data_IF_102351333474
#
_entry.id   IF_102351333474
#
_cell.length_a   1.000
_cell.length_b   1.000
_cell.length_c   1.000
_cell.angle_alpha   90.00
_cell.angle_beta   90.00
_cell.angle_gamma   90.00
#
_symmetry.space_group_name_H-M   'P 1'
#
loop_
_entity.id
_entity.type
_entity.pdbx_description
1 polymer ?
#
# COMPACT_ATOMS: atom_id res chain seq x y z
N UNK A 1 -1.41 -22.38 11.84
CA UNK A 1 -1.22 -21.27 11.19
C UNK A 1 -1.85 -20.62 10.03
N UNK A 2 -3.03 -19.62 10.97
CA UNK A 2 -4.03 -18.65 10.13
C UNK A 2 -3.54 -17.95 9.80
N UNK A 3 -3.53 -17.93 8.19
CA UNK A 3 -3.15 -16.44 7.50
C UNK A 3 -4.21 -15.74 7.97
N UNK A 4 -3.97 -14.41 8.33
CA UNK A 4 -4.99 -13.28 8.27
C UNK A 4 -4.78 -12.78 6.74
N UNK A 5 -6.00 -12.87 6.18
CA UNK A 5 -5.93 -12.01 4.49
C UNK A 5 -5.96 -11.12 4.75
N UNK A 6 -6.12 -9.99 3.34
CA UNK A 6 -5.84 -8.54 3.59
C UNK A 6 -6.97 -8.26 4.15
N UNK A 7 -7.73 -8.57 3.63
CA UNK A 7 -9.54 -8.13 4.41
C UNK A 7 -9.51 -7.96 5.58
N UNK A 8 -8.68 -9.23 6.75
CA UNK A 8 -8.71 -8.77 8.47
C UNK A 8 -7.81 -7.79 8.48
N UNK A 9 -6.88 -7.35 7.64
CA UNK A 9 -6.03 -6.35 8.21
C UNK A 9 -6.85 -4.86 7.76
N UNK A 10 -7.30 -5.24 6.86
CA UNK A 10 -8.00 -3.53 6.11
C UNK A 10 -9.41 -3.49 7.22
N UNK A 11 -9.84 -4.49 8.25
CA UNK A 11 -10.88 -4.20 9.36
C UNK A 11 -10.72 -3.48 10.29
N UNK A 12 -9.44 -3.87 10.68
CA UNK A 12 -8.96 -3.04 11.66
C UNK A 12 -9.23 -1.66 12.42
N UNK A 13 -10.45 -1.04 12.56
CA UNK A 13 -10.49 0.23 12.71
C UNK A 13 -9.35 0.70 13.59
N UNK A 14 -8.93 -0.50 14.60
CA UNK A 14 -8.26 0.27 16.08
C UNK A 14 -6.54 -0.02 15.00
N UNK A 15 -5.76 1.27 14.58
CA UNK A 15 -5.04 1.61 13.86
C UNK A 15 -3.42 1.48 14.82
N UNK A 16 -3.89 1.24 15.97
CA UNK A 16 -2.67 1.28 17.23
C UNK A 16 -2.51 0.12 17.48
N UNK A 17 -3.56 -0.64 16.65
CA UNK A 17 -2.96 -2.64 17.24
C UNK A 17 -2.46 -2.83 15.73
N UNK A 18 -0.66 -3.17 15.86
CA UNK A 18 0.02 -3.71 14.98
C UNK A 18 0.88 -5.49 14.90
N UNK A 19 1.14 -6.03 14.56
CA UNK A 19 2.04 -6.62 14.50
C UNK A 19 3.85 -6.93 14.55
N UNK A 20 4.15 -6.77 16.30
CA UNK A 20 5.13 -6.46 16.44
C UNK A 20 6.51 -7.48 16.11
N UNK A 21 7.50 -7.81 15.64
CA UNK A 21 7.91 -8.39 14.62
C UNK A 21 9.21 -8.33 16.24
N UNK A 22 9.38 -8.24 17.40
CA UNK A 22 10.30 -8.09 18.06
C UNK A 22 9.87 -9.26 18.79
N UNK A 23 8.75 -9.35 19.23
CA UNK A 23 7.79 -9.64 20.70
C UNK A 23 7.07 -11.21 19.82
N UNK A 24 6.67 -11.17 18.24
CA UNK A 24 6.10 -12.00 17.70
C UNK A 24 4.53 -11.83 17.93
N UNK A 25 4.05 -11.04 18.42
CA UNK A 25 2.80 -10.87 18.79
C UNK A 25 1.89 -9.73 18.30
N UNK A 26 0.54 -9.90 17.98
CA UNK A 26 -0.11 -8.33 17.89
C UNK A 26 -0.24 -7.95 19.10
N UNK A 27 0.02 -6.46 19.17
CA UNK A 27 -0.22 -5.82 20.62
C UNK A 27 -0.16 -4.24 20.02
N UNK A 28 -0.44 -2.87 21.09
CA UNK A 28 -0.62 -1.73 20.50
C UNK A 28 0.16 -1.14 20.32
N UNK A 29 1.11 -0.51 19.19
CA UNK A 29 1.82 0.28 18.71
C UNK A 29 2.52 0.89 19.56
N UNK A 30 1.80 1.94 20.01
CA UNK A 30 1.63 3.14 20.60
C UNK A 30 2.30 2.97 21.97
N UNK A 31 1.91 1.77 22.62
CA UNK A 31 2.66 1.40 24.09
C UNK A 31 3.71 0.97 24.20
N UNK A 32 3.94 -0.01 22.67
CA UNK A 32 5.49 -0.27 22.05
C UNK A 32 6.51 0.65 21.75
N UNK A 33 5.76 2.35 21.75
CA UNK A 33 6.89 3.03 21.58
C UNK A 33 6.98 2.92 19.58
N UNK A 34 6.11 2.54 18.99
CA UNK A 34 6.34 2.60 17.66
C UNK A 34 5.66 3.56 17.11
N UNK A 35 5.85 4.77 16.70
CA UNK A 35 4.96 6.11 16.64
C UNK A 35 5.68 6.52 15.03
N UNK A 36 4.60 6.13 13.81
CA UNK A 36 4.98 6.31 12.84
C UNK A 36 5.04 7.85 12.61
N UNK A 37 5.84 8.43 12.38
CA UNK A 37 5.45 9.91 11.27
C UNK A 37 4.40 10.35 10.88
N UNK A 38 3.05 10.21 10.76
CA UNK A 38 2.03 10.63 9.90
C UNK A 38 2.62 11.00 8.74
N UNK A 39 3.48 12.59 8.69
CA UNK A 39 3.49 12.97 7.36
C UNK A 39 4.54 12.21 6.55
N UNK A 40 5.80 11.65 7.09
CA UNK A 40 6.60 10.71 6.00
C UNK A 40 5.38 9.06 5.58
N UNK A 41 4.30 8.79 6.55
CA UNK A 41 3.53 7.90 6.10
C UNK A 41 2.54 8.31 5.05
N UNK A 42 2.26 9.68 5.31
CA UNK A 42 1.22 10.34 4.06
C UNK A 42 1.97 10.63 2.45
N UNK A 43 3.25 10.90 2.76
CA UNK A 43 3.93 11.34 1.72
C UNK A 43 4.22 10.50 0.59
N UNK A 44 4.70 9.21 1.48
CA UNK A 44 4.87 7.68 0.68
C UNK A 44 3.38 7.01 -0.21
N UNK A 45 2.52 7.55 0.91
CA UNK A 45 1.41 6.89 0.45
C UNK A 45 0.64 7.89 -1.35
N UNK A 46 1.38 9.29 -1.36
CA UNK A 46 0.93 9.76 -2.46
C UNK A 46 1.80 9.56 -3.44
N UNK A 47 3.55 9.42 -3.06
CA UNK A 47 4.25 9.29 -4.11
C UNK A 47 3.99 7.79 -4.68
N UNK A 48 3.37 7.03 -4.12
CA UNK A 48 3.14 5.41 -4.78
C UNK A 48 2.01 5.46 -5.70
N UNK A 49 1.11 6.27 -5.20
CA UNK A 49 -0.34 6.59 -5.94
C UNK A 49 -0.23 7.22 -7.39
N UNK A 50 1.02 8.36 -7.21
CA UNK A 50 1.92 9.29 -8.25
C UNK A 50 1.83 8.15 -9.34
N UNK A 51 3.34 7.58 -8.91
CA UNK A 51 4.07 6.80 -9.54
C UNK A 51 3.19 5.48 -10.05
N UNK A 52 1.91 5.17 -9.47
CA UNK A 52 0.84 3.75 -9.84
C UNK A 52 0.14 4.50 -10.90
N UNK A 53 -0.64 5.63 -10.87
CA UNK A 53 -1.25 5.97 -11.77
C UNK A 53 -0.39 7.26 -13.29
N UNK A 54 1.17 6.88 -13.19
CA UNK A 54 1.79 7.14 -14.49
C UNK A 54 2.13 6.16 -15.14
N UNK A 55 2.38 5.39 -14.28
CA UNK A 55 2.27 3.73 -14.86
C UNK A 55 1.70 3.29 -15.44
N UNK A 56 0.36 3.28 -15.20
CA UNK A 56 -1.20 2.64 -15.75
C UNK A 56 -1.21 3.89 -17.36
N UNK A 57 -1.01 5.02 -16.95
CA UNK A 57 -1.16 5.86 -18.22
C UNK A 57 -0.30 5.32 -19.33
N UNK A 58 0.77 5.12 -19.02
CA UNK A 58 1.86 4.64 -20.19
C UNK A 58 1.53 3.43 -20.82
N UNK A 59 0.66 1.98 -20.20
CA UNK A 59 0.45 1.38 -20.48
C UNK A 59 -0.71 1.32 -21.49
N UNK A 60 -1.78 2.53 -20.73
CA UNK A 60 -3.04 2.64 -22.33
C UNK A 60 -2.50 3.20 -23.17
N UNK A 61 -1.50 4.50 -23.43
CA UNK A 61 -0.73 5.12 -24.17
C UNK A 61 -0.07 3.91 -25.20
N UNK A 62 0.64 3.58 -24.77
CA UNK A 62 1.14 2.11 -25.39
C UNK A 62 0.52 1.01 -26.23
N UNK A 63 -0.88 0.87 -25.43
CA UNK A 63 -1.97 -0.18 -25.83
C UNK A 63 -2.30 0.65 -27.25
N UNK A 64 -3.05 1.97 -27.07
CA UNK A 64 -3.43 2.53 -28.43
C UNK A 64 -2.18 2.96 -29.42
N UNK A 65 -1.29 2.99 -29.12
CA UNK A 65 -0.22 3.26 -30.26
C UNK A 65 -0.09 1.63 -30.96
N UNK A 66 -0.10 0.44 -30.21
CA UNK A 66 0.15 -0.38 -30.78
C UNK A 66 -0.98 -0.83 -31.54
N UNK A 67 -2.41 -0.57 -31.23
CA UNK A 67 -3.30 -0.82 -31.92
C UNK A 67 -3.50 -0.10 -33.41
N UNK A 68 -2.60 1.00 -33.10
CA UNK A 68 -2.44 2.09 -34.45
C UNK A 68 -2.08 1.53 -35.53
N UNK A 69 -0.98 1.11 -34.90
CA UNK A 69 0.40 0.69 -35.75
C UNK A 69 -0.16 -1.28 -36.66
N UNK A 70 -1.10 -1.60 -35.87
CA UNK A 70 -1.63 -2.73 -36.42
C UNK A 70 -2.82 -2.61 -37.54
N UNK A 71 -3.42 -1.14 -37.64
CA UNK A 71 -4.31 -0.89 -38.26
C UNK A 71 -3.52 -0.21 -40.03
N UNK A 72 -2.38 -0.43 -39.81
CA UNK A 72 -1.65 0.20 -41.24
C UNK A 72 -1.11 -1.04 -41.91
#
# INVERSE_FOLDING_TARGET
>A
MRVLTWEGILSCDNIKYGYNVVTGKYEDLITAGIINPTKVSYILKLQVLSTTALVVMLLFVLDMHFYWLLSY
#
